data_IF_366820926463
#
_entry.id   IF_366820926463
#
_cell.length_a   1.000
_cell.length_b   1.000
_cell.length_c   1.000
_cell.angle_alpha   90.00
_cell.angle_beta   90.00
_cell.angle_gamma   90.00
#
_symmetry.space_group_name_H-M   'P 1'
#
loop_
_entity.id
_entity.type
_entity.pdbx_description
1 polymer ?
#
# COMPACT_ATOMS: atom_id res chain seq x y z
N UNK A 1 -15.02 13.83 1.88
CA UNK A 1 -14.89 14.28 3.72
C UNK A 1 -16.34 13.52 3.53
N UNK A 2 -17.01 12.70 3.80
CA UNK A 2 -17.80 11.97 4.02
C UNK A 2 -18.40 12.17 5.85
N UNK A 3 -17.47 11.58 6.58
CA UNK A 3 -18.12 11.78 8.00
C UNK A 3 -17.40 13.09 8.30
N UNK A 4 -17.02 14.22 8.05
CA UNK A 4 -17.02 15.30 8.13
C UNK A 4 -15.82 15.71 9.09
N UNK A 5 -14.63 14.42 9.30
CA UNK A 5 -13.61 14.50 10.62
C UNK A 5 -12.82 15.39 10.24
N UNK A 6 -12.45 16.07 8.63
CA UNK A 6 -11.06 16.83 8.27
C UNK A 6 -10.33 15.95 7.72
N UNK A 7 -10.40 14.69 7.62
CA UNK A 7 -9.52 14.24 7.14
C UNK A 7 -10.43 12.97 5.63
N UNK A 8 -9.53 12.78 4.95
CA UNK A 8 -9.95 11.51 3.74
C UNK A 8 -9.54 10.36 4.14
N UNK A 9 -10.36 9.32 4.35
CA UNK A 9 -9.80 8.06 4.97
C UNK A 9 -9.63 7.29 3.15
N UNK A 10 -9.73 5.95 4.00
CA UNK A 10 -9.15 5.12 2.28
C UNK A 10 -10.50 4.85 1.67
N UNK A 11 -11.92 4.12 2.27
CA UNK A 11 -12.91 4.50 1.90
C UNK A 11 -13.10 5.89 0.88
N UNK A 12 -12.76 6.88 1.93
CA UNK A 12 -13.82 8.29 0.88
C UNK A 12 -12.68 8.35 -0.42
N UNK A 13 -11.56 8.41 -0.23
CA UNK A 13 -10.74 8.34 -1.24
C UNK A 13 -11.10 7.50 -2.32
N UNK A 14 -11.68 6.25 -2.45
CA UNK A 14 -11.99 5.21 -3.55
C UNK A 14 -12.97 5.81 -3.89
N UNK A 15 -14.02 6.40 -3.25
CA UNK A 15 -15.42 6.62 -3.69
C UNK A 15 -14.68 7.94 -4.56
N UNK A 16 -14.25 9.11 -3.99
CA UNK A 16 -13.91 10.08 -5.08
C UNK A 16 -12.79 9.77 -6.15
N UNK A 17 -11.86 8.68 -6.12
CA UNK A 17 -11.43 8.09 -7.83
C UNK A 17 -12.15 7.80 -8.43
N UNK A 18 -13.75 6.66 -7.85
CA UNK A 18 -14.33 5.80 -8.25
C UNK A 18 -15.01 7.36 -9.09
N UNK A 19 -15.33 7.75 -8.57
CA UNK A 19 -16.40 9.25 -9.12
C UNK A 19 -15.38 9.76 -10.60
N UNK A 20 -14.14 10.00 -10.49
CA UNK A 20 -13.53 10.44 -11.37
C UNK A 20 -13.56 10.08 -12.56
N UNK A 21 -13.51 8.31 -11.94
CA UNK A 21 -13.30 7.40 -13.74
C UNK A 21 -14.28 6.69 -13.92
N UNK A 22 -15.80 7.11 -14.03
CA UNK A 22 -16.97 6.67 -14.55
C UNK A 22 -16.90 6.54 -15.63
N UNK A 23 -15.82 6.57 -16.91
CA UNK A 23 -15.95 5.54 -18.10
C UNK A 23 -15.07 4.34 -18.11
N UNK A 24 -14.44 3.48 -16.94
CA UNK A 24 -13.80 2.62 -17.08
C UNK A 24 -14.07 1.34 -15.49
N UNK A 25 -15.50 1.34 -15.40
CA UNK A 25 -16.14 1.16 -14.07
C UNK A 25 -15.54 -0.40 -13.47
N UNK A 26 -15.26 -1.20 -14.51
CA UNK A 26 -15.45 -2.91 -14.09
C UNK A 26 -14.37 -3.09 -13.24
N UNK A 27 -13.26 -2.48 -13.16
CA UNK A 27 -11.67 -2.76 -12.05
C UNK A 27 -11.68 -2.62 -10.85
N UNK A 28 -13.10 -1.51 -10.09
CA UNK A 28 -13.01 -1.07 -8.75
C UNK A 28 -13.69 -1.71 -8.33
N UNK A 29 -15.33 -2.13 -9.06
CA UNK A 29 -15.84 -3.35 -8.55
C UNK A 29 -16.01 -4.29 -7.66
N UNK A 30 -15.12 -5.02 -7.95
CA UNK A 30 -14.49 -6.13 -7.20
C UNK A 30 -13.51 -5.33 -5.95
N UNK A 31 -12.89 -4.26 -5.91
CA UNK A 31 -12.43 -3.66 -4.41
C UNK A 31 -13.38 -3.37 -3.70
N UNK A 32 -14.55 -2.92 -4.47
CA UNK A 32 -15.83 -2.00 -3.86
C UNK A 32 -16.52 -2.88 -3.00
N UNK A 33 -17.10 -4.34 -3.50
CA UNK A 33 -17.34 -5.38 -3.21
C UNK A 33 -16.68 -6.01 -1.72
N UNK A 34 -15.77 -6.66 -1.77
CA UNK A 34 -14.48 -6.78 -0.68
C UNK A 34 -14.92 -5.87 0.54
N UNK A 35 -14.57 -4.45 0.33
CA UNK A 35 -14.81 -3.25 1.11
C UNK A 35 -16.27 -3.00 1.93
N UNK A 36 -16.89 -3.58 1.45
CA UNK A 36 -18.54 -3.33 1.80
C UNK A 36 -18.95 -4.66 2.33
N UNK A 37 -18.57 -6.14 1.90
CA UNK A 37 -19.14 -6.85 2.77
C UNK A 37 -18.25 -7.41 4.01
N UNK A 38 -17.20 -7.29 4.54
CA UNK A 38 -16.53 -7.35 5.82
C UNK A 38 -16.61 -5.95 6.46
N UNK A 39 -17.98 -5.87 6.91
CA UNK A 39 -18.13 -4.96 8.18
C UNK A 39 -17.71 -5.23 9.26
N UNK A 40 -16.60 -4.75 10.14
CA UNK A 40 -16.29 -4.52 11.59
C UNK A 40 -15.65 -5.37 12.41
N UNK A 41 -14.50 -6.29 11.56
CA UNK A 41 -13.29 -6.34 12.23
C UNK A 41 -12.26 -5.70 12.66
N UNK A 42 -12.34 -5.03 13.96
CA UNK A 42 -11.47 -4.30 14.06
C UNK A 42 -10.34 -4.80 14.86
N UNK A 43 -8.72 -5.26 14.63
CA UNK A 43 -7.78 -5.69 15.10
C UNK A 43 -6.95 -4.73 15.94
N UNK A 44 -7.05 -4.82 17.24
CA UNK A 44 -6.02 -4.43 18.25
C UNK A 44 -4.38 -4.98 18.31
N UNK A 45 -3.27 -3.92 18.27
CA UNK A 45 -1.81 -4.43 18.67
C UNK A 45 -1.70 -3.30 19.62
N UNK A 46 -0.97 -4.29 20.57
CA UNK A 46 -0.64 -3.41 22.04
C UNK A 46 1.12 -3.48 21.51
N UNK A 47 1.37 -2.51 21.65
CA UNK A 47 3.12 -2.40 21.45
C UNK A 47 3.36 -1.03 22.18
N UNK A 48 4.40 -1.34 23.30
CA UNK A 48 4.83 -0.01 24.46
C UNK A 48 4.06 0.56 24.87
N UNK A 49 2.74 -0.41 25.44
CA UNK A 49 1.73 0.31 26.54
C UNK A 49 0.96 1.55 25.26
N UNK A 50 1.07 1.57 23.80
CA UNK A 50 -0.10 1.79 22.91
C UNK A 50 -0.56 0.87 22.30
N UNK A 51 -1.78 0.75 22.29
CA UNK A 51 -2.49 0.09 21.48
C UNK A 51 -3.16 1.24 19.97
N UNK A 52 -2.88 -0.02 19.18
CA UNK A 52 -3.29 0.49 17.58
C UNK A 52 -4.47 -0.37 17.37
N UNK A 53 -4.79 0.04 16.69
CA UNK A 53 -6.20 -0.66 15.69
C UNK A 53 -6.28 -0.04 14.29
N UNK A 54 -6.53 -1.13 13.47
CA UNK A 54 -6.74 -1.54 11.88
C UNK A 54 -7.62 -2.10 11.70
N UNK A 55 -8.24 -1.64 10.51
CA UNK A 55 -9.53 -2.92 10.05
C UNK A 55 -9.21 -3.81 9.54
N UNK A 56 -9.69 -4.91 9.45
CA UNK A 56 -9.38 -6.19 8.78
C UNK A 56 -9.20 -6.05 7.42
N UNK A 57 -10.42 -5.31 6.96
CA UNK A 57 -11.19 -4.91 5.59
C UNK A 57 -9.53 -3.97 4.95
N UNK A 58 -9.58 -3.02 5.29
CA UNK A 58 -7.71 -2.42 4.99
C UNK A 58 -6.75 -3.13 4.39
N UNK A 59 -6.55 -4.56 5.48
CA UNK A 59 -5.71 -5.40 5.43
C UNK A 59 -5.80 -6.37 3.81
N UNK A 60 -7.02 -6.97 3.95
CA UNK A 60 -7.77 -6.97 2.57
C UNK A 60 -7.60 -6.51 1.40
N UNK A 61 -8.10 -5.23 1.61
CA UNK A 61 -8.13 -4.15 0.21
C UNK A 61 -6.62 -3.82 -0.52
N UNK A 62 -5.27 -4.17 0.67
CA UNK A 62 -3.76 -3.54 0.51
C UNK A 62 -3.47 -4.83 -0.13
N UNK A 63 -3.71 -6.18 0.21
CA UNK A 63 -3.53 -7.48 -0.22
C UNK A 63 -3.88 -7.64 -1.66
N UNK A 64 -5.10 -7.17 -1.98
CA UNK A 64 -5.85 -7.45 -3.31
C UNK A 64 -4.95 -6.72 -4.12
N UNK A 65 -4.73 -5.20 -3.71
CA UNK A 65 -3.40 -4.24 -4.34
C UNK A 65 -2.56 -4.91 -4.93
N UNK A 66 -1.67 -5.43 -4.10
CA UNK A 66 -0.42 -6.07 -4.00
C UNK A 66 -0.54 -7.11 -5.32
N UNK A 67 -1.61 -7.91 -5.01
CA UNK A 67 -1.60 -8.89 -6.09
C UNK A 67 -2.09 -8.30 -7.38
N UNK A 68 -3.08 -7.55 -7.26
CA UNK A 68 -3.01 -7.18 -9.01
C UNK A 68 -2.28 -6.36 -9.66
N UNK A 69 -1.13 -6.21 -8.54
CA UNK A 69 0.17 -4.95 -8.92
C UNK A 69 1.54 -6.18 -9.58
N UNK A 70 1.70 -6.96 -8.61
CA UNK A 70 3.00 -7.40 -8.52
C UNK A 70 2.76 -9.19 -8.91
N UNK A 71 1.51 -10.03 -9.26
CA UNK A 71 1.14 -11.26 -9.47
C UNK A 71 2.03 -11.64 -11.01
N UNK A 72 2.25 -10.56 -11.89
CA UNK A 72 2.91 -10.59 -12.80
C UNK A 72 4.13 -11.13 -13.03
N UNK A 73 5.18 -10.28 -11.91
CA UNK A 73 6.24 -10.56 -11.63
C UNK A 73 6.61 -11.61 -11.43
N UNK A 74 7.39 -12.53 -11.53
CA UNK A 74 7.75 -14.29 -11.97
C UNK A 74 8.93 -13.97 -10.64
N UNK A 75 9.51 -12.57 -10.06
CA UNK A 75 10.57 -12.91 -9.13
C UNK A 75 10.07 -13.21 -8.13
N UNK A 76 8.33 -12.82 -7.72
CA UNK A 76 8.19 -12.39 -6.29
C UNK A 76 6.93 -13.53 -6.12
N UNK A 77 7.33 -15.12 -7.04
CA UNK A 77 6.55 -15.83 -7.00
C UNK A 77 6.31 -16.92 -5.59
N UNK A 78 7.46 -16.33 -4.92
CA UNK A 78 7.77 -16.73 -3.62
C UNK A 78 6.75 -16.23 -2.34
N UNK A 79 6.59 -15.20 -3.06
CA UNK A 79 5.50 -13.86 -1.70
C UNK A 79 4.20 -14.16 -2.66
N UNK A 80 3.95 -14.05 -3.47
CA UNK A 80 2.85 -14.20 -4.22
C UNK A 80 1.73 -15.10 -4.73
N UNK A 81 0.73 -15.54 -4.80
CA UNK A 81 -0.28 -14.52 -3.94
C UNK A 81 -0.61 -14.22 -2.92
N UNK A 82 -1.08 -13.26 -2.06
CA UNK A 82 -1.32 -13.04 -0.75
C UNK A 82 -2.08 -14.41 -0.36
N UNK A 83 -2.31 -15.22 0.49
CA UNK A 83 -3.76 -15.70 0.31
C UNK A 83 -4.66 -15.15 1.46
N UNK A 84 -4.17 -14.81 2.66
CA UNK A 84 -4.45 -14.28 3.65
C UNK A 84 -3.95 -12.60 4.26
N UNK A 85 -4.88 -12.05 4.41
CA UNK A 85 -4.81 -10.18 4.53
C UNK A 85 -3.67 -9.88 5.83
N UNK A 86 -3.53 -11.18 6.93
CA UNK A 86 -2.47 -11.23 7.64
C UNK A 86 -1.12 -11.69 7.15
N UNK A 87 -0.62 -12.48 5.95
CA UNK A 87 0.31 -12.55 5.53
C UNK A 87 1.07 -11.55 5.29
N UNK A 88 0.27 -10.54 4.85
CA UNK A 88 1.08 -9.14 4.45
C UNK A 88 2.00 -8.57 5.07
N UNK A 89 1.83 -8.48 6.54
CA UNK A 89 3.12 -8.30 7.45
C UNK A 89 4.04 -9.03 7.10
N UNK A 90 3.97 -10.48 6.91
CA UNK A 90 5.03 -11.31 7.14
C UNK A 90 5.59 -11.08 5.55
N UNK A 91 5.32 -11.16 4.83
CA UNK A 91 5.96 -10.64 3.08
C UNK A 91 6.57 -9.62 3.21
N UNK A 92 6.07 -8.20 3.78
CA UNK A 92 6.76 -7.38 3.53
C UNK A 92 7.81 -7.07 4.14
N UNK A 93 8.34 -8.02 5.54
CA UNK A 93 9.39 -8.05 5.93
C UNK A 93 10.86 -8.06 5.67
N UNK A 94 10.33 -9.05 3.92
CA UNK A 94 11.92 -9.39 3.72
C UNK A 94 12.45 -7.64 2.58
N UNK A 95 11.38 -6.56 2.42
CA UNK A 95 11.56 -5.53 1.87
C UNK A 95 11.83 -5.29 0.91
N UNK A 96 11.65 -6.53 -0.09
CA UNK A 96 11.54 -7.15 -1.63
C UNK A 96 9.94 -6.43 -2.10
N UNK A 97 8.74 -6.29 -1.08
CA UNK A 97 7.41 -5.88 -1.53
C UNK A 97 7.63 -4.77 -1.72
N UNK A 98 8.41 -4.20 -0.62
CA UNK A 98 8.20 -3.02 -0.61
C UNK A 98 8.92 -1.92 -1.59
N UNK A 99 10.04 -2.60 -2.06
CA UNK A 99 11.12 -2.02 -3.33
C UNK A 99 10.43 -2.25 -4.50
N UNK A 100 9.68 -3.09 -4.51
CA UNK A 100 9.14 -3.46 -5.99
C UNK A 100 7.65 -2.49 -5.97
N UNK A 101 7.35 -2.45 -4.80
CA UNK A 101 5.55 -1.26 -5.11
C UNK A 101 6.17 0.17 -5.07
N UNK A 102 7.53 0.56 -4.82
CA UNK A 102 7.86 1.92 -4.68
C UNK A 102 8.25 1.52 -6.52
N UNK A 103 8.91 1.16 -6.86
CA UNK A 103 8.68 0.91 -8.48
C UNK A 103 7.58 1.10 -9.22
N UNK A 104 6.55 0.47 -8.90
CA UNK A 104 5.19 0.42 -9.08
C UNK A 104 4.54 1.89 -9.03
N UNK A 105 4.82 2.47 -7.53
CA UNK A 105 4.32 3.79 -7.58
C UNK A 105 5.14 4.89 -7.99
N UNK A 106 6.62 4.74 -8.02
CA UNK A 106 7.41 5.62 -9.09
C UNK A 106 8.30 4.94 -10.05
N UNK A 107 8.30 4.75 -11.46
CA UNK A 107 9.20 3.80 -12.08
C UNK A 107 10.46 4.14 -12.00
N UNK A 108 11.56 3.11 -11.84
CA UNK A 108 12.91 3.38 -11.65
C UNK A 108 13.55 4.33 -10.77
N UNK A 109 12.84 4.06 -9.78
CA UNK A 109 13.36 4.62 -7.93
C UNK A 109 14.11 4.08 -7.59
N UNK A 110 14.24 2.67 -8.01
CA UNK A 110 14.91 1.50 -7.01
C UNK A 110 15.62 0.87 -8.49
N UNK A 111 16.97 0.84 -8.32
CA UNK A 111 17.24 -0.07 -9.39
C UNK A 111 16.89 -1.63 -8.84
N UNK A 112 16.61 -2.43 -9.56
CA UNK A 112 16.14 -3.90 -9.27
C UNK A 112 17.56 -4.39 -9.17
N UNK A 113 18.52 -4.33 -9.38
CA UNK A 113 19.81 -5.05 -9.43
C UNK A 113 20.12 -4.91 -7.99
N UNK A 114 19.58 -3.75 -7.14
CA UNK A 114 20.11 -3.29 -6.27
C UNK A 114 19.03 -3.97 -5.12
N UNK A 115 18.43 -4.64 -5.16
CA UNK A 115 17.15 -5.43 -4.63
C UNK A 115 17.63 -6.77 -4.18
N UNK A 116 17.86 -7.51 -2.84
CA UNK A 116 18.53 -8.27 -2.52
C UNK A 116 16.93 -9.64 -3.22
N UNK A 117 17.04 -10.28 -3.60
CA UNK A 117 15.66 -11.37 -4.15
C UNK A 117 16.46 -12.45 -2.85
N UNK A 118 14.95 -12.91 -2.50
CA UNK A 118 15.03 -14.45 -1.62
C UNK A 118 15.97 -13.69 -0.25
N UNK A 119 16.14 -12.78 0.66
CA UNK A 119 17.37 -12.56 1.71
C UNK A 119 17.60 -13.87 2.47
N UNK A 120 18.45 -14.21 3.07
CA UNK A 120 18.77 -15.52 3.66
C UNK A 120 19.38 -15.19 5.54
N UNK A 121 19.18 -13.82 5.75
CA UNK A 121 19.81 -13.35 6.77
C UNK A 121 18.68 -12.34 6.77
N UNK A 122 18.41 -11.89 8.06
CA UNK A 122 17.57 -10.53 8.54
C UNK A 122 18.80 -9.16 8.41
N UNK A 123 20.07 -9.46 8.26
CA UNK A 123 20.70 -8.38 7.57
C UNK A 123 20.34 -7.86 6.02
N UNK A 124 20.36 -9.07 5.09
CA UNK A 124 19.97 -8.40 3.88
C UNK A 124 18.31 -7.88 3.97
N UNK A 125 17.19 -8.51 4.64
CA UNK A 125 16.11 -8.05 4.71
C UNK A 125 16.52 -6.93 5.67
N UNK A 126 16.93 -6.81 6.39
CA UNK A 126 17.58 -4.86 6.61
C UNK A 126 17.75 -3.85 5.67
N UNK A 127 19.24 -4.21 4.68
CA UNK A 127 19.24 -3.47 3.28
C UNK A 127 18.46 -3.66 2.83
N UNK A 128 17.58 -4.15 2.08
CA UNK A 128 15.95 -4.17 1.17
C UNK A 128 15.32 -3.15 1.84
N UNK A 129 15.09 -3.21 3.36
CA UNK A 129 14.04 -2.07 4.38
C UNK A 129 14.83 -0.89 3.96
N UNK A 130 15.97 -0.26 4.20
CA UNK A 130 16.50 0.84 4.57
C UNK A 130 16.75 1.01 2.72
N UNK A 131 16.85 0.26 1.81
CA UNK A 131 16.80 1.22 0.89
C UNK A 131 15.26 0.99 0.41
N UNK A 132 14.10 0.33 0.63
CA UNK A 132 13.00 0.62 0.39
C UNK A 132 12.32 2.33 1.19
N UNK A 133 13.01 2.21 2.51
CA UNK A 133 12.47 3.72 3.23
C UNK A 133 12.89 4.56 2.50
N UNK A 134 14.23 4.55 2.37
CA UNK A 134 14.79 6.13 1.47
C UNK A 134 14.68 6.17 0.10
N UNK A 135 14.59 5.10 -0.54
CA UNK A 135 13.26 5.59 -2.17
C UNK A 135 12.62 6.17 -1.66
N UNK A 136 11.39 5.49 -0.57
CA UNK A 136 9.86 6.10 -0.32
C UNK A 136 9.85 7.61 -0.29
N UNK A 137 11.29 7.72 1.23
CA UNK A 137 11.79 9.16 1.43
C UNK A 137 11.66 10.11 0.17
N UNK A 138 12.05 9.54 -0.81
CA UNK A 138 12.78 10.55 -1.82
C UNK A 138 11.60 10.28 -3.07
N UNK A 139 10.76 9.67 -2.91
CA UNK A 139 9.42 9.88 -3.91
C UNK A 139 8.53 10.56 -2.75
N UNK A 140 8.53 10.89 -1.56
CA UNK A 140 7.85 11.86 -0.76
C UNK A 140 6.97 11.12 0.03
N UNK A 141 7.35 9.81 0.53
CA UNK A 141 6.59 9.25 1.51
C UNK A 141 7.20 9.43 2.79
N UNK A 142 5.96 10.14 3.65
CA UNK A 142 6.62 10.25 5.01
C UNK A 142 6.43 9.11 6.00
N UNK A 143 7.73 8.89 6.08
CA UNK A 143 8.30 7.86 7.38
C UNK A 143 8.57 8.61 8.27
N UNK A 144 7.93 8.71 9.14
CA UNK A 144 8.31 9.86 10.13
C UNK A 144 7.96 8.71 11.61
N UNK A 145 8.99 8.65 12.13
CA UNK A 145 9.03 7.66 13.37
C UNK A 145 9.38 5.73 12.38
N UNK A 146 9.30 5.85 11.55
CA UNK A 146 9.60 4.24 11.01
C UNK A 146 10.68 4.02 10.96
N UNK A 147 11.54 3.27 11.16
CA UNK A 147 12.39 2.36 11.24
C UNK A 147 12.85 0.64 10.13
N UNK A 148 13.85 0.83 9.51
CA UNK A 148 14.10 -0.35 8.81
C UNK A 148 13.48 -1.70 9.70
N UNK A 149 14.28 -1.96 11.06
CA UNK A 149 13.52 -2.41 11.93
C UNK A 149 12.28 -3.15 12.16
N UNK A 150 11.42 -1.64 12.46
CA UNK A 150 9.99 -1.69 12.47
C UNK A 150 9.02 -2.58 11.65
N UNK A 151 9.65 -2.20 9.91
CA UNK A 151 9.28 -2.83 9.16
C UNK A 151 9.64 -4.90 8.63
N UNK A 152 10.85 -4.73 9.20
CA UNK A 152 11.46 -5.95 9.16
C UNK A 152 10.45 -6.62 10.44
N UNK A 153 9.93 -6.46 11.81
CA UNK A 153 9.22 -6.71 12.58
C UNK A 153 7.64 -7.08 11.92
N UNK A 154 7.29 -6.45 10.91
CA UNK A 154 5.80 -6.33 10.34
C UNK A 154 5.17 -5.67 11.65
N UNK A 155 5.42 -4.50 11.68
CA UNK A 155 4.62 -3.89 12.66
C UNK A 155 3.13 -3.26 12.32
N UNK A 156 2.40 -3.74 12.19
CA UNK A 156 1.15 -3.53 11.42
C UNK A 156 0.75 -2.26 11.09
N UNK A 157 0.43 -1.28 11.92
CA UNK A 157 0.02 -0.08 11.76
C UNK A 157 1.04 0.66 10.67
N UNK A 158 2.28 1.06 11.16
CA UNK A 158 3.71 1.40 10.48
C UNK A 158 3.88 0.58 9.34
N UNK A 159 3.57 -0.86 8.78
CA UNK A 159 3.52 -0.95 7.33
C UNK A 159 2.18 -0.71 6.76
N UNK A 160 0.98 -0.67 7.12
CA UNK A 160 -0.31 0.03 6.65
C UNK A 160 0.07 1.34 6.22
N UNK A 161 0.33 2.04 7.24
CA UNK A 161 1.08 3.81 6.61
C UNK A 161 1.43 3.76 5.63
N UNK A 162 2.76 3.04 5.40
CA UNK A 162 3.89 2.96 4.06
C UNK A 162 2.71 2.52 3.05
N UNK A 163 2.31 1.03 3.14
CA UNK A 163 1.68 0.99 2.36
C UNK A 163 0.02 1.63 1.41
N UNK A 164 -0.69 2.74 2.22
CA UNK A 164 -1.58 3.39 2.09
C UNK A 164 -0.82 4.84 1.38
N UNK A 165 0.48 5.21 1.92
CA UNK A 165 0.69 5.90 1.04
C UNK A 165 0.86 5.81 -0.50
N UNK A 166 1.73 4.53 -0.52
CA UNK A 166 2.43 4.20 -2.23
C UNK A 166 0.95 3.91 -3.03
N UNK A 167 -0.04 3.05 -2.11
CA UNK A 167 -1.26 2.75 -2.91
C UNK A 167 -1.86 4.13 -3.34
N UNK A 168 -2.01 5.24 -2.56
CA UNK A 168 -2.25 6.50 -2.77
C UNK A 168 -1.81 7.08 -4.23
N UNK A 169 -0.32 7.16 -3.79
CA UNK A 169 0.39 7.60 -4.97
C UNK A 169 0.35 6.87 -6.14
N UNK A 170 -0.11 5.61 -6.21
CA UNK A 170 0.03 4.79 -7.50
C UNK A 170 -1.52 5.32 -8.34
N UNK A 171 -2.47 5.12 -7.17
CA UNK A 171 -3.98 5.75 -7.90
C UNK A 171 -4.14 7.15 -8.13
N UNK A 172 -3.47 8.02 -7.82
CA UNK A 172 -3.29 9.13 -8.09
C UNK A 172 -2.55 9.68 -9.23
N UNK A 173 -1.29 9.11 -9.54
CA UNK A 173 -0.49 8.93 -10.35
C UNK A 173 -1.13 8.54 -12.18
N UNK A 174 -2.73 7.91 -12.08
CA UNK A 174 -3.43 7.71 -12.90
C UNK A 174 -4.42 8.40 -13.67
N UNK A 175 -4.62 9.66 -12.54
CA UNK A 175 -5.93 10.71 -11.90
C UNK A 175 -4.73 12.02 -12.25
N UNK A 176 -4.87 12.26 -13.55
CA UNK A 176 -4.07 13.92 -14.25
C UNK A 176 -5.37 14.62 -14.89
N UNK A 177 -5.53 15.95 -14.78
CA UNK A 177 -6.14 16.27 -16.07
C UNK A 177 -5.95 16.24 -17.73
N UNK A 178 -5.54 16.32 -18.31
CA UNK A 178 -5.15 15.36 -19.47
C UNK A 178 -5.73 14.49 -19.21
N UNK A 179 -6.01 12.62 -18.88
CA UNK A 179 -6.45 11.79 -19.35
C UNK A 179 -7.77 11.83 -18.31
N UNK A 180 -8.32 12.85 -17.38
CA UNK A 180 -9.66 13.48 -16.53
C UNK A 180 -10.25 14.92 -16.52
N UNK A 181 -10.13 15.32 -18.20
CA UNK A 181 -10.90 16.55 -18.11
C UNK A 181 -11.98 17.17 -17.47
N UNK A 182 -12.77 16.26 -16.86
CA UNK A 182 -14.03 16.15 -15.94
C UNK A 182 -13.70 16.69 -14.53
N UNK A 183 -12.16 16.56 -14.22
CA UNK A 183 -11.73 16.79 -12.80
C UNK A 183 -11.68 18.36 -12.45
N UNK A 184 -12.40 18.98 -13.62
CA UNK A 184 -12.06 20.62 -13.21
C UNK A 184 -13.40 20.94 -12.95
N UNK A 185 -14.54 20.15 -13.19
CA UNK A 185 -15.77 20.23 -13.05
C UNK A 185 -15.88 20.10 -11.37
N UNK A 186 -15.49 19.08 -10.85
CA UNK A 186 -15.30 18.69 -9.65
C UNK A 186 -14.54 19.65 -8.90
N UNK A 187 -13.82 20.73 -8.98
CA UNK A 187 -13.35 21.82 -8.51
C UNK A 187 -13.63 23.70 -8.35
N UNK A 188 -15.21 23.27 -9.15
CA UNK A 188 -15.99 24.23 -9.38
C UNK A 188 -17.24 23.92 -8.81
#
# INVERSE_FOLDING_TARGET
DANADGTIDFAEFLHVTDRARSGGAKRLDGFREVVTAQKGVIRRVEKDNIVHSFAEEECVAYAEFVNGRLSADIELSYLLPLADATELFERVSDGVLLCKLINVAVPETIDERAITLRPRSAFQSLENQNLALSAAKAIGVRCVNIGASDVLEGTPHLVLGILWQLIRMTLLSTVNLKSNPNLIRLLE
#
